data_IF_154825605721
#
_entry.id   IF_154825605721
#
_cell.length_a   1.000
_cell.length_b   1.000
_cell.length_c   1.000
_cell.angle_alpha   90.00
_cell.angle_beta   90.00
_cell.angle_gamma   90.00
#
_symmetry.space_group_name_H-M   'P 1'
#
loop_
_entity.id
_entity.type
_entity.pdbx_description
1 polymer ?
#
# COMPACT_ATOMS: atom_id res chain seq x y z
N UNK A 1 -4.40 -8.58 9.24
CA UNK A 1 -4.21 -7.22 9.05
C UNK A 1 -4.70 -6.07 9.46
N UNK A 2 -6.34 -6.45 9.71
CA UNK A 2 -7.05 -5.53 10.90
C UNK A 2 -6.92 -5.27 12.24
N UNK A 3 -6.44 -6.15 12.72
CA UNK A 3 -6.45 -6.13 14.23
C UNK A 3 -4.89 -5.98 14.58
N UNK A 4 -3.70 -5.69 14.41
CA UNK A 4 -2.28 -5.43 14.81
C UNK A 4 -2.36 -3.74 14.03
N UNK A 5 -2.85 -2.99 13.28
CA UNK A 5 -2.07 -1.95 13.09
C UNK A 5 -0.65 -1.90 12.23
N UNK A 6 -0.40 -3.05 11.98
CA UNK A 6 0.87 -3.72 11.15
C UNK A 6 0.85 -3.03 9.95
N UNK A 7 1.47 -2.47 9.81
CA UNK A 7 1.46 -1.71 8.32
C UNK A 7 3.10 -2.42 7.62
N UNK A 8 4.13 -2.87 8.54
CA UNK A 8 4.99 -3.24 8.06
C UNK A 8 4.84 -3.99 6.99
N UNK A 9 4.39 -4.94 6.61
CA UNK A 9 3.89 -5.21 5.43
C UNK A 9 3.77 -4.09 3.71
N UNK A 10 3.60 -2.89 4.55
CA UNK A 10 3.26 -2.32 3.12
C UNK A 10 4.15 -2.05 2.11
N UNK A 11 5.82 -2.10 2.35
CA UNK A 11 7.01 -2.54 1.26
C UNK A 11 6.39 -4.00 0.04
N UNK A 12 6.22 -4.89 1.19
CA UNK A 12 5.78 -6.17 0.42
C UNK A 12 4.95 -6.04 -0.49
N UNK A 13 3.75 -5.26 -0.26
CA UNK A 13 2.84 -4.79 -1.05
C UNK A 13 2.63 -4.08 -1.79
N UNK A 14 3.86 -3.17 -2.24
CA UNK A 14 4.09 -2.44 -2.82
C UNK A 14 5.11 -3.40 -4.20
N UNK A 15 5.62 -4.45 -3.85
CA UNK A 15 6.17 -4.79 -4.69
C UNK A 15 5.11 -6.10 -4.97
N UNK A 16 4.42 -6.76 -4.67
CA UNK A 16 3.14 -7.37 -5.76
C UNK A 16 2.66 -6.95 -6.15
N UNK A 17 2.01 -5.59 -5.82
CA UNK A 17 1.42 -4.65 -7.07
C UNK A 17 2.64 -4.50 -8.04
N UNK A 18 4.06 -4.06 -8.26
CA UNK A 18 4.88 -3.69 -8.95
C UNK A 18 4.93 -5.59 -10.43
N UNK A 19 4.59 -6.69 -9.55
CA UNK A 19 4.99 -7.74 -9.92
C UNK A 19 3.98 -8.06 -10.51
N UNK A 20 2.46 -7.74 -10.19
CA UNK A 20 1.22 -8.01 -11.05
C UNK A 20 0.89 -6.62 -11.81
N UNK A 21 1.92 -5.80 -12.76
CA UNK A 21 2.08 -4.91 -13.70
C UNK A 21 1.49 -3.52 -12.98
N UNK A 22 1.43 -3.27 -11.89
CA UNK A 22 1.41 -1.99 -11.50
C UNK A 22 1.96 -0.98 -11.52
N UNK A 23 2.43 -0.07 -12.46
CA UNK A 23 2.90 0.98 -13.04
C UNK A 23 3.22 2.52 -12.26
N UNK A 24 1.94 2.05 -11.80
CA UNK A 24 1.58 3.69 -11.21
C UNK A 24 2.71 3.82 -9.77
N UNK A 25 3.82 5.02 -10.26
CA UNK A 25 4.70 5.17 -9.45
C UNK A 25 4.41 5.94 -8.00
N UNK A 26 2.94 6.72 -7.92
CA UNK A 26 3.22 7.24 -6.79
C UNK A 26 2.55 6.16 -5.94
N UNK A 27 1.44 5.27 -6.40
CA UNK A 27 1.18 4.07 -5.33
C UNK A 27 2.47 3.28 -5.17
N UNK A 28 3.70 2.84 -5.54
CA UNK A 28 4.47 2.12 -5.63
C UNK A 28 5.40 2.65 -4.40
N UNK A 29 5.81 4.06 -4.34
CA UNK A 29 6.70 5.14 -3.82
C UNK A 29 6.00 4.96 -2.66
N UNK A 30 4.25 5.30 -2.62
CA UNK A 30 3.77 4.83 -1.16
C UNK A 30 4.02 3.71 -0.34
N UNK A 31 3.41 2.89 -1.24
CA UNK A 31 3.90 1.58 -0.26
C UNK A 31 5.56 1.10 0.14
N UNK A 32 6.33 1.66 -0.24
CA UNK A 32 7.46 1.51 -0.18
C UNK A 32 8.32 2.73 1.14
N UNK A 33 7.69 3.73 0.81
CA UNK A 33 7.51 4.61 1.90
C UNK A 33 7.55 4.15 3.26
N UNK A 34 8.78 3.79 4.09
CA UNK A 34 8.80 3.39 5.24
C UNK A 34 8.81 4.64 6.16
N UNK A 35 8.61 6.09 5.90
CA UNK A 35 8.56 6.74 6.65
C UNK A 35 6.75 7.24 6.75
N UNK A 36 6.39 6.80 5.46
CA UNK A 36 5.21 7.47 5.65
C UNK A 36 3.77 6.60 6.58
N UNK A 37 3.03 7.63 7.16
CA UNK A 37 2.53 7.32 8.42
C UNK A 37 1.59 6.23 7.71
N UNK A 38 1.31 5.34 7.67
CA UNK A 38 0.07 4.34 7.24
C UNK A 38 -0.67 4.37 8.13
N UNK A 39 -2.65 4.88 7.88
CA UNK A 39 -3.60 4.81 8.82
C UNK A 39 -4.60 4.23 8.06
N UNK A 40 -5.88 4.37 9.22
CA UNK A 40 -7.13 3.69 8.25
C UNK A 40 -7.49 4.44 7.27
N UNK A 41 -7.50 4.19 5.89
CA UNK A 41 -8.26 5.26 4.95
C UNK A 41 -6.64 5.83 4.29
N UNK A 42 -5.83 4.91 4.27
CA UNK A 42 -4.45 4.75 3.38
C UNK A 42 -5.04 4.20 2.04
N UNK A 43 -5.28 5.60 0.71
CA UNK A 43 -5.56 6.19 -0.79
C UNK A 43 -5.23 4.61 -1.27
N UNK A 44 -3.75 3.66 -1.06
CA UNK A 44 -3.28 3.19 -1.92
C UNK A 44 -4.81 1.88 -1.47
N UNK A 45 -4.84 1.48 -0.33
CA UNK A 45 -5.63 -0.03 0.14
C UNK A 45 -6.97 0.19 -0.23
N UNK A 46 -7.56 1.32 -0.41
CA UNK A 46 -9.07 1.92 -0.68
C UNK A 46 -8.89 1.51 -2.16
N UNK A 47 -7.43 2.02 -3.26
CA UNK A 47 -7.49 1.86 -4.36
C UNK A 47 -7.84 0.12 -5.17
N UNK A 48 -6.97 -0.59 -3.79
CA UNK A 48 -6.85 -2.04 -4.62
C UNK A 48 -7.76 -3.13 -3.75
N UNK A 49 -8.71 -1.97 -3.07
CA UNK A 49 -9.99 -3.05 -2.63
C UNK A 49 -11.09 -2.45 -3.31
N UNK A 50 -10.44 -1.86 -4.38
CA UNK A 50 -11.44 -1.14 -5.40
C UNK A 50 -13.00 -0.43 -4.21
N UNK A 51 -12.35 0.65 -3.58
CA UNK A 51 -13.63 1.19 -2.80
C UNK A 51 -14.02 2.55 -3.17
N UNK A 52 -13.82 2.36 -4.25
CA UNK A 52 -14.29 4.20 -4.67
C UNK A 52 -15.52 4.60 -4.92
#
# INVERSE_FOLDING_TARGET
MYESRDFGAMPILGDALQDAGCDNTDVLDHCRDSRAPHVRGCWVVDLVLGKE
#
